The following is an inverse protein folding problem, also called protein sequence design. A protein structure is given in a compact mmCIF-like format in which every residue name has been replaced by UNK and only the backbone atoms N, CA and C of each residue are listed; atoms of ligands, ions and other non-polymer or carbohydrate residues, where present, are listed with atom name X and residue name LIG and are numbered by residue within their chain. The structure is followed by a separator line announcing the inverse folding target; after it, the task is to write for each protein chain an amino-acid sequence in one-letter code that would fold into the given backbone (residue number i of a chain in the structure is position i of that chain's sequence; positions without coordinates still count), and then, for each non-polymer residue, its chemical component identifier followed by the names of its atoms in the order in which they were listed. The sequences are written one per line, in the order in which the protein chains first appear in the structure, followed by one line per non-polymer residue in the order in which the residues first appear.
data_IF_395604345422
#
_entry.id   IF_395604345422
#
_cell.length_a   1.000
_cell.length_b   1.000
_cell.length_c   1.000
_cell.angle_alpha   90.00
_cell.angle_beta   90.00
_cell.angle_gamma   90.00
#
_symmetry.space_group_name_H-M   'P 1'
#
loop_
_entity.id
_entity.type
_entity.pdbx_description
1 polymer ?
#
# COMPACT_ATOMS: atom_id res chain seq x y z
N UNK A 1 8.31 8.50 -23.10
CA UNK A 1 7.86 6.97 -22.18
C UNK A 1 8.79 5.38 -22.38
N UNK A 2 9.90 6.20 -23.54
CA UNK A 2 10.89 5.05 -23.58
C UNK A 2 11.39 4.46 -22.62
N UNK A 3 11.67 5.24 -21.77
CA UNK A 3 12.73 4.70 -20.88
C UNK A 3 12.25 4.56 -19.34
N UNK A 4 10.60 4.37 -19.18
CA UNK A 4 10.13 3.74 -17.94
C UNK A 4 9.93 2.06 -18.76
N UNK A 5 9.48 1.89 -19.91
CA UNK A 5 9.50 0.40 -20.58
C UNK A 5 10.71 -0.38 -21.03
N UNK A 6 12.08 0.26 -20.90
CA UNK A 6 13.17 0.14 -20.67
C UNK A 6 14.14 -0.67 -19.39
N UNK A 7 12.99 0.13 -18.13
CA UNK A 7 13.63 -0.09 -16.93
C UNK A 7 12.52 -1.31 -16.53
N UNK A 8 11.51 -1.50 -17.13
CA UNK A 8 10.33 -2.47 -16.78
C UNK A 8 10.98 -3.88 -17.46
N UNK A 9 11.76 -3.65 -18.67
CA UNK A 9 11.97 -4.67 -19.31
C UNK A 9 13.67 -5.42 -18.91
N UNK A 10 14.24 -4.46 -18.15
CA UNK A 10 15.12 -4.66 -17.22
C UNK A 10 15.07 -5.63 -16.19
N UNK A 11 13.96 -5.37 -15.66
CA UNK A 11 13.32 -6.00 -14.65
C UNK A 11 12.78 -7.61 -14.42
N UNK A 12 12.08 -7.83 -16.18
CA UNK A 12 11.86 -9.13 -16.07
C UNK A 12 12.70 -9.91 -16.75
N UNK A 13 14.20 -9.37 -16.89
CA UNK A 13 15.18 -10.40 -17.66
C UNK A 13 15.98 -11.18 -16.70
N UNK A 14 15.91 -11.03 -15.33
CA UNK A 14 16.49 -11.63 -14.18
C UNK A 14 15.95 -12.85 -13.66
N UNK A 15 14.43 -13.69 -14.78
CA UNK A 15 13.82 -14.30 -13.74
C UNK A 15 13.81 -15.05 -15.35
N UNK A 16 14.72 -15.67 -15.80
CA UNK A 16 14.92 -17.24 -16.52
C UNK A 16 16.61 -17.34 -16.36
N UNK A 17 17.18 -17.87 -15.14
CA UNK A 17 17.97 -18.76 -15.01
C UNK A 17 17.79 -19.83 -13.67
N UNK A 18 17.55 -20.84 -14.21
CA UNK A 18 17.13 -21.94 -13.07
C UNK A 18 16.23 -21.42 -12.05
N UNK A 19 16.08 -22.63 -11.52
CA UNK A 19 14.61 -22.17 -10.49
C UNK A 19 15.51 -22.54 -9.01
N UNK A 20 16.31 -21.75 -9.00
CA UNK A 20 17.46 -22.20 -7.83
C UNK A 20 17.62 -20.45 -7.02
N UNK A 21 17.53 -20.81 -5.72
CA UNK A 21 17.68 -19.67 -5.13
C UNK A 21 18.90 -19.30 -4.56
N UNK A 22 19.03 -17.95 -4.58
CA UNK A 22 21.30 -17.58 -4.02
C UNK A 22 21.81 -18.39 -3.11
N UNK A 23 20.81 -19.10 -2.09
CA UNK A 23 21.16 -20.07 -1.12
C UNK A 23 21.30 -21.20 -1.71
N UNK A 24 20.86 -21.54 -2.76
CA UNK A 24 20.92 -23.24 -2.93
C UNK A 24 22.23 -23.16 -4.14
N UNK A 25 22.18 -22.07 -5.04
CA UNK A 25 23.67 -22.06 -5.95
C UNK A 25 24.86 -21.72 -5.36
N UNK A 26 24.81 -21.28 -3.82
CA UNK A 26 25.99 -21.55 -2.69
C UNK A 26 25.91 -22.64 -2.66
N UNK A 27 24.56 -23.17 -2.11
CA UNK A 27 25.33 -25.16 -1.56
C UNK A 27 25.65 -25.59 -2.88
N UNK A 28 25.22 -25.89 -3.91
CA UNK A 28 25.22 -26.12 -5.40
C UNK A 28 27.28 -26.71 -5.34
N UNK A 29 27.83 -25.01 -5.41
CA UNK A 29 29.46 -25.14 -5.86
C UNK A 29 29.58 -25.27 -5.03
N UNK A 30 29.33 -25.58 -3.68
CA UNK A 30 30.03 -26.51 -2.21
C UNK A 30 30.24 -27.38 -2.25
N UNK A 31 29.07 -28.32 -2.67
CA UNK A 31 29.06 -29.90 -2.83
C UNK A 31 30.07 -29.95 -3.88
N UNK A 32 30.52 -29.20 -5.12
CA UNK A 32 30.81 -29.54 -6.42
C UNK A 32 32.28 -29.33 -5.83
N UNK A 33 32.50 -28.79 -5.22
CA UNK A 33 34.00 -28.33 -4.43
C UNK A 33 34.53 -29.21 -3.39
N UNK A 34 33.50 -29.93 -2.54
CA UNK A 34 33.89 -31.23 -1.93
C UNK A 34 33.75 -32.39 -2.44
N UNK A 35 33.92 -32.18 -3.98
CA UNK A 35 33.71 -34.07 -5.08
C UNK A 35 32.44 -34.03 -4.68
N UNK A 36 30.98 -33.88 -3.92
CA UNK A 36 30.33 -34.40 -4.40
C UNK A 36 29.59 -34.70 -5.54
N UNK A 37 29.88 -35.20 -6.46
CA UNK A 37 29.43 -35.23 -7.74
C UNK A 37 28.39 -35.61 -8.12
N UNK A 38 27.81 -34.49 -8.03
CA UNK A 38 25.73 -34.92 -8.12
C UNK A 38 25.11 -35.84 -9.52
N UNK A 39 24.23 -37.04 -9.03
CA UNK A 39 23.91 -37.56 -10.27
C UNK A 39 22.85 -37.01 -9.94
N UNK A 40 22.31 -36.61 -11.29
CA UNK A 40 21.46 -35.74 -11.72
C UNK A 40 19.36 -35.93 -11.70
N UNK A 41 19.30 -36.58 -10.63
CA UNK A 41 18.52 -36.89 -9.56
C UNK A 41 18.53 -36.47 -8.32
N UNK A 42 19.49 -36.32 -7.63
CA UNK A 42 19.73 -36.00 -6.39
C UNK A 42 20.44 -35.31 -5.81
N UNK A 43 20.23 -33.80 -5.68
CA UNK A 43 20.40 -32.51 -4.75
C UNK A 43 21.66 -32.77 -3.52
N UNK A 44 22.85 -32.13 -3.53
CA UNK A 44 23.65 -32.15 -2.71
C UNK A 44 23.07 -31.91 -1.44
N UNK A 45 23.98 -32.16 -0.20
CA UNK A 45 23.29 -31.89 1.22
C UNK A 45 23.91 -30.38 1.29
N UNK A 46 24.24 -29.28 0.77
CA UNK A 46 24.59 -28.10 1.13
C UNK A 46 23.51 -27.57 0.13
N UNK A 47 23.28 -27.71 -1.09
CA UNK A 47 22.17 -27.66 -1.89
C UNK A 47 20.90 -27.25 -1.48
N UNK A 48 20.56 -28.56 -0.59
CA UNK A 48 19.35 -28.83 -0.20
C UNK A 48 19.01 -27.92 1.56
N UNK A 49 20.27 -28.07 1.54
CA UNK A 49 20.08 -26.58 2.93
C UNK A 49 20.09 -25.01 2.05
N UNK A 50 20.43 -24.50 1.39
CA UNK A 50 20.46 -23.66 0.50
C UNK A 50 18.62 -23.40 -0.14
N UNK A 51 18.16 -24.41 -0.64
CA UNK A 51 16.63 -24.54 -0.69
C UNK A 51 15.81 -24.14 0.04
N UNK A 52 16.47 -24.68 1.46
CA UNK A 52 15.22 -24.41 2.32
C UNK A 52 15.59 -23.03 3.24
N UNK A 53 17.25 -22.48 2.61
CA UNK A 53 17.03 -21.16 3.27
C UNK A 53 16.19 -20.12 2.57
N UNK A 54 16.01 -20.28 1.17
CA UNK A 54 15.40 -19.65 -0.43
C UNK A 54 14.12 -19.64 0.10
N UNK A 55 13.33 -21.07 0.23
CA UNK A 55 12.24 -21.27 0.87
C UNK A 55 11.66 -20.13 2.18
N UNK A 56 12.65 -20.48 3.30
CA UNK A 56 11.76 -19.74 4.01
C UNK A 56 12.01 -18.28 4.09
N UNK A 57 12.92 -17.04 3.44
CA UNK A 57 13.25 -16.14 2.98
C UNK A 57 12.04 -15.83 2.12
N UNK A 58 11.63 -16.65 1.32
CA UNK A 58 10.67 -16.37 0.34
C UNK A 58 9.36 -16.52 0.88
N UNK A 59 8.83 -17.10 2.01
CA UNK A 59 7.69 -17.34 3.04
C UNK A 59 7.57 -16.27 3.80
N UNK A 60 8.94 -15.75 4.53
CA UNK A 60 9.03 -14.22 5.47
C UNK A 60 8.69 -13.24 4.44
N UNK A 61 9.08 -13.10 2.59
CA UNK A 61 9.01 -11.92 2.41
C UNK A 61 7.03 -11.70 1.85
N UNK A 62 6.65 -13.38 1.73
CA UNK A 62 5.37 -13.59 1.85
C UNK A 62 4.27 -12.80 3.06
N UNK A 63 4.98 -13.41 4.22
CA UNK A 63 4.29 -13.31 5.40
C UNK A 63 4.38 -11.34 5.24
N UNK A 64 5.75 -10.76 5.03
CA UNK A 64 6.11 -9.16 5.27
C UNK A 64 5.06 -8.47 3.99
N UNK A 65 4.84 -8.63 3.24
CA UNK A 65 3.89 -8.65 2.22
C UNK A 65 2.32 -8.25 2.47
N UNK A 66 1.93 -9.27 3.03
CA UNK A 66 0.53 -9.92 3.47
C UNK A 66 0.10 -8.55 4.88
N UNK A 67 1.46 -8.48 5.58
CA UNK A 67 1.02 -7.33 6.60
C UNK A 67 0.85 -6.63 5.87
N UNK A 68 1.76 -5.84 5.13
CA UNK A 68 1.59 -4.46 4.62
C UNK A 68 0.34 -4.13 3.89
N UNK A 69 -0.14 -5.16 3.37
CA UNK A 69 -1.03 -5.20 2.04
C UNK A 69 -2.28 -4.82 3.64
N UNK A 70 -2.34 -5.74 4.00
CA UNK A 70 -3.52 -5.58 5.36
C UNK A 70 -3.25 -4.06 5.95
N UNK A 71 -2.13 -3.33 6.32
CA UNK A 71 -1.99 -2.62 6.83
C UNK A 71 -2.20 -1.35 6.12
N UNK A 72 -2.14 -1.54 4.41
CA UNK A 72 -2.90 -0.40 3.56
C UNK A 72 -4.36 -0.69 3.11
N UNK A 73 -4.70 -1.68 3.78
CA UNK A 73 -6.46 -1.99 3.69
C UNK A 73 -6.95 -0.99 4.90
N UNK A 74 -6.11 -1.29 5.60
CA UNK A 74 -6.86 -0.67 7.19
C UNK A 74 -6.66 0.84 7.35
N UNK A 75 -5.60 1.40 6.89
CA UNK A 75 -5.30 2.68 6.38
C UNK A 75 -6.50 3.81 5.78
N UNK A 76 -6.57 2.94 4.51
CA UNK A 76 -7.68 3.12 3.41
C UNK A 76 -9.17 3.45 3.91
N UNK A 77 -9.74 2.07 4.86
CA UNK A 77 -10.75 2.40 5.49
C UNK A 77 -10.92 3.85 6.72
N UNK A 78 -9.39 3.79 7.53
CA UNK A 78 -9.98 5.18 8.20
C UNK A 78 -10.17 6.01 7.41
N UNK A 79 -9.37 6.40 5.85
CA UNK A 79 -8.89 7.65 5.07
C UNK A 79 -10.43 8.01 4.70
N UNK A 80 -11.38 6.86 4.40
CA UNK A 80 -12.80 6.83 3.26
C UNK A 80 -13.72 6.96 4.91
N UNK A 81 -13.31 6.82 6.12
CA UNK A 81 -14.30 7.34 7.36
C UNK A 81 -13.95 8.77 7.77
N UNK A 82 -12.50 8.95 7.60
CA UNK A 82 -12.13 10.40 7.83
C UNK A 82 -13.12 11.51 7.09
N UNK A 83 -12.96 10.68 5.81
CA UNK A 83 -13.51 11.89 4.80
C UNK A 83 -15.25 12.05 4.86
N UNK A 84 -15.67 11.04 5.06
CA UNK A 84 -17.44 11.03 5.00
C UNK A 84 -18.03 11.69 6.04
N UNK A 85 -17.07 11.57 7.33
CA UNK A 85 -17.15 12.43 8.71
C UNK A 85 -16.69 14.24 8.34
N UNK A 86 -16.04 14.27 7.72
CA UNK A 86 -15.72 15.83 7.47
C UNK A 86 -16.84 16.46 6.35
N UNK A 87 -17.11 15.79 5.22
CA UNK A 87 -18.20 15.64 4.18
C UNK A 87 -19.53 16.17 5.35
N UNK A 88 -19.45 15.07 6.19
CA UNK A 88 -20.82 15.28 7.49
C UNK A 88 -20.82 16.56 8.17
N UNK A 89 -19.74 16.99 8.53
CA UNK A 89 -19.66 18.11 9.47
C UNK A 89 -19.45 19.36 8.47
N UNK A 90 -18.99 19.58 7.18
CA UNK A 90 -19.10 20.51 6.34
C UNK A 90 -20.23 20.87 6.08
N UNK A 91 -21.43 19.76 5.84
CA UNK A 91 -22.61 19.91 5.31
C UNK A 91 -23.49 20.59 6.19
N UNK A 92 -23.37 20.61 8.10
CA UNK A 92 -23.73 20.84 9.03
C UNK A 92 -23.20 22.02 9.20
N UNK A 93 -21.91 22.77 9.35
CA UNK A 93 -21.28 23.97 9.10
C UNK A 93 -22.45 24.97 8.25
N UNK A 94 -22.37 24.48 7.00
CA UNK A 94 -22.95 25.07 5.56
C UNK A 94 -24.85 25.37 6.11
N UNK A 95 -25.27 24.23 6.91
CA UNK A 95 -26.49 24.68 7.36
C UNK A 95 -27.05 25.38 8.46
N UNK A 96 -25.68 26.03 9.21
CA UNK A 96 -25.72 26.59 10.04
C UNK A 96 -25.72 27.56 9.67
N UNK A 97 -24.64 28.10 8.49
CA UNK A 97 -24.13 29.32 8.12
C UNK A 97 -25.56 29.78 7.76
N UNK A 98 -25.79 29.26 6.58
CA UNK A 98 -27.27 29.53 5.97
C UNK A 98 -28.63 29.94 6.94
N UNK A 99 -28.71 29.28 7.87
CA UNK A 99 -29.49 29.37 9.29
C UNK A 99 -29.15 30.90 9.59
N UNK A 100 -27.71 31.27 10.18
CA UNK A 100 -27.29 32.58 10.59
C UNK A 100 -27.62 33.34 9.70
N UNK A 101 -27.53 33.45 8.24
CA UNK A 101 -27.69 34.17 7.35
C UNK A 101 -28.90 34.40 7.39
N UNK A 102 -29.72 33.76 6.92
CA UNK A 102 -31.64 34.11 7.31
C UNK A 102 -31.79 34.58 8.29
N UNK A 103 -31.35 34.18 9.20
CA UNK A 103 -31.70 35.18 10.64
C UNK A 103 -31.16 36.51 10.68
N UNK A 104 -29.84 36.81 10.05
CA UNK A 104 -29.50 38.19 10.13
C UNK A 104 -30.62 39.00 9.10
N UNK A 105 -30.82 38.12 8.36
CA UNK A 105 -31.58 38.81 6.62
C UNK A 105 -32.95 39.54 7.89
N UNK A 106 -33.90 38.86 8.21
CA UNK A 106 -34.87 39.16 8.87
C UNK A 106 -34.42 40.18 10.46
N UNK A 107 -33.48 40.10 10.69
CA UNK A 107 -33.48 40.90 12.10
C UNK A 107 -32.99 42.40 11.29
N UNK A 108 -32.13 42.57 10.16
CA UNK A 108 -32.02 43.67 9.66
C UNK A 108 -33.69 44.20 8.50
N UNK A 109 -34.14 43.55 8.39
CA UNK A 109 -35.57 43.60 7.46
C UNK A 109 -36.27 44.65 8.70
N UNK A 110 -36.50 43.91 10.08
CA UNK A 110 -37.50 44.45 11.08
C UNK A 110 -36.46 45.72 12.10
N UNK A 111 -35.41 45.42 12.12
CA UNK A 111 -35.15 46.79 12.17
C UNK A 111 -34.99 48.02 11.28
N UNK A 112 -34.83 47.58 10.06
CA UNK A 112 -35.30 48.81 9.13
C UNK A 112 -36.98 49.17 8.52
N UNK A 113 -37.74 48.35 9.22
CA UNK A 113 -39.03 48.82 9.37
C UNK A 113 -39.50 49.15 10.92
N UNK A 114 -38.58 49.42 11.55
CA UNK A 114 -38.54 50.37 13.08
C UNK A 114 -38.39 51.54 12.41
N UNK A 115 -37.03 51.92 12.30
CA UNK A 115 -36.47 53.02 11.48
C UNK A 115 -37.28 53.63 10.95
N UNK A 116 -38.27 53.16 9.91
CA UNK A 116 -38.98 53.84 8.76
C UNK A 116 -40.69 54.64 8.84
N UNK A 117 -40.44 53.75 10.13
CA UNK A 117 -42.27 54.10 11.06
C UNK A 117 -42.08 55.88 11.34
N UNK A 118 -42.67 56.75 10.77
CA UNK A 118 -42.65 58.12 11.38
C UNK A 118 -43.43 58.28 12.95
N UNK A 119 -42.86 58.82 13.90
CA UNK A 119 -43.07 58.84 14.84
C UNK A 119 -44.63 59.43 15.04
#
# INVERSE_FOLDING_TARGET
MNRLLRLAALACAISLIGCDGPHEQAGEKADAAAGIEDKVVTSGPSERVGEIQDRAERDQAKAREAQADAAEDQADEVRTTADERADALEKQADTIRRSAKQAGESLDSQADAIRKKPS
#
